data_IF_654056206943
#
_entry.id   IF_654056206943
#
_cell.length_a   1.000
_cell.length_b   1.000
_cell.length_c   1.000
_cell.angle_alpha   90.00
_cell.angle_beta   90.00
_cell.angle_gamma   90.00
#
_symmetry.space_group_name_H-M   'P 1'
#
loop_
_entity.id
_entity.type
_entity.pdbx_description
1 polymer ?
#
# COMPACT_ATOMS: atom_id res chain seq x y z
N UNK A 1 -9.81 -36.22 45.91
CA UNK A 1 -8.48 -36.12 45.52
C UNK A 1 -9.05 -35.81 43.54
N UNK A 2 -8.74 -34.89 43.46
CA UNK A 2 -8.44 -35.01 41.94
C UNK A 2 -9.55 -35.54 40.50
N UNK A 3 -9.36 -35.27 39.03
CA UNK A 3 -9.02 -33.98 38.37
C UNK A 3 -9.69 -33.17 37.47
N UNK A 4 -10.11 -31.83 37.90
CA UNK A 4 -10.52 -31.06 36.52
C UNK A 4 -9.60 -31.35 35.40
N UNK A 5 -10.01 -31.83 33.98
CA UNK A 5 -9.48 -31.35 32.84
C UNK A 5 -10.22 -30.13 32.20
N UNK A 6 -9.11 -28.98 32.62
CA UNK A 6 -9.91 -27.76 31.66
C UNK A 6 -9.05 -28.60 30.21
N UNK A 7 -10.05 -28.36 29.25
CA UNK A 7 -9.80 -28.24 27.81
C UNK A 7 -9.81 -26.32 27.66
N UNK A 8 -8.65 -26.13 28.05
CA UNK A 8 -8.18 -24.44 27.35
C UNK A 8 -7.69 -25.27 25.96
N UNK A 9 -9.02 -25.05 25.29
CA UNK A 9 -8.93 -25.08 23.62
C UNK A 9 -8.29 -23.88 23.10
N UNK A 10 -6.78 -24.02 22.56
CA UNK A 10 -5.75 -23.19 22.24
C UNK A 10 -6.36 -22.59 20.63
N UNK A 11 -7.21 -21.59 20.43
CA UNK A 11 -7.35 -21.09 19.38
C UNK A 11 -5.74 -20.58 19.13
N UNK A 12 -5.54 -21.54 17.92
CA UNK A 12 -4.44 -21.70 16.77
C UNK A 12 -4.92 -20.54 15.88
N UNK A 13 -4.95 -19.06 16.09
CA UNK A 13 -5.22 -18.36 14.93
C UNK A 13 -3.87 -18.33 14.31
N UNK A 14 -4.32 -19.00 12.46
CA UNK A 14 -3.49 -18.92 11.43
C UNK A 14 -2.61 -17.26 11.50
N UNK A 15 -1.40 -17.07 11.23
CA UNK A 15 -0.60 -15.57 11.32
C UNK A 15 -1.19 -15.10 9.82
N UNK A 16 -2.08 -14.14 9.97
CA UNK A 16 -2.54 -12.82 8.60
C UNK A 16 -1.50 -12.70 8.13
N UNK A 17 -0.91 -12.82 7.21
CA UNK A 17 -0.51 -11.83 5.99
C UNK A 17 -0.68 -10.93 6.18
N UNK A 18 0.23 -9.12 6.19
CA UNK A 18 -0.09 -8.14 5.22
C UNK A 18 0.63 -7.70 4.54
N UNK A 19 0.29 -7.41 3.18
CA UNK A 19 0.74 -6.59 2.33
C UNK A 19 0.62 -5.06 2.13
N UNK A 20 1.70 -3.75 2.43
CA UNK A 20 1.17 -2.70 3.17
C UNK A 20 1.98 -1.85 1.31
N UNK A 21 1.38 -0.71 1.16
CA UNK A 21 2.05 0.02 -0.50
C UNK A 21 1.99 1.12 0.28
N UNK A 22 2.96 1.79 0.32
CA UNK A 22 3.50 3.34 0.54
C UNK A 22 3.83 3.92 -0.30
N UNK A 23 3.51 5.47 -0.64
CA UNK A 23 3.81 6.67 -1.23
C UNK A 23 4.90 7.55 -0.32
N UNK A 24 5.57 7.74 -0.53
CA UNK A 24 6.76 8.55 -0.33
C UNK A 24 6.32 9.82 -1.22
N UNK A 25 5.83 11.03 -0.99
CA UNK A 25 5.70 11.93 -1.69
C UNK A 25 6.86 13.21 -1.03
N UNK A 26 8.57 12.85 -1.70
CA UNK A 26 9.54 14.46 -2.25
C UNK A 26 9.14 15.26 -2.88
N UNK A 27 7.38 15.36 -3.30
CA UNK A 27 7.58 16.87 -3.95
C UNK A 27 7.45 17.95 -3.45
N UNK A 28 7.17 18.94 -3.82
CA UNK A 28 7.12 20.51 -2.98
C UNK A 28 5.45 20.66 -3.03
N UNK A 29 4.48 20.10 -3.40
CA UNK A 29 3.64 19.94 -3.87
C UNK A 29 2.43 18.92 -3.06
N UNK A 30 1.57 19.09 -2.71
CA UNK A 30 0.12 18.04 -2.38
C UNK A 30 -0.25 17.14 -3.61
N UNK A 31 -0.04 15.85 -3.30
CA UNK A 31 -0.57 15.04 -4.56
C UNK A 31 -1.83 14.22 -4.30
N UNK A 32 -2.97 14.53 -5.28
CA UNK A 32 -4.06 13.47 -5.22
C UNK A 32 -3.99 12.27 -5.93
N UNK A 33 -3.89 11.14 -5.09
CA UNK A 33 -3.62 9.39 -5.70
C UNK A 33 -4.86 8.71 -6.21
N UNK A 34 -4.96 8.41 -7.18
CA UNK A 34 -5.98 7.78 -8.05
C UNK A 34 -5.61 6.33 -8.16
N UNK A 35 -5.83 5.41 -7.91
CA UNK A 35 -5.48 3.85 -7.97
C UNK A 35 -6.00 3.05 -8.68
N UNK A 36 -5.66 2.38 -9.53
CA UNK A 36 -6.27 1.12 -10.38
C UNK A 36 -5.80 0.02 -10.29
N UNK A 37 -6.46 -0.97 -9.68
CA UNK A 37 -5.88 -2.46 -9.31
C UNK A 37 -6.47 -3.79 -10.29
N UNK A 38 -5.49 -4.38 -10.10
CA UNK A 38 -6.09 -5.94 -10.93
C UNK A 38 -7.27 -6.20 -10.52
N UNK A 39 -7.70 -7.21 -10.86
CA UNK A 39 -9.44 -8.06 -11.24
C UNK A 39 -8.74 -8.92 -10.07
N UNK A 40 -9.78 -8.72 -8.84
CA UNK A 40 -9.86 -9.94 -7.54
C UNK A 40 -8.96 -8.91 -6.78
N UNK A 41 -8.27 -8.27 -6.24
CA UNK A 41 -7.77 -7.19 -5.29
C UNK A 41 -8.13 -6.16 -4.77
N UNK A 42 -9.41 -6.06 -5.53
CA UNK A 42 -10.28 -5.16 -5.18
C UNK A 42 -10.69 -5.01 -3.54
N UNK A 43 -9.74 -4.64 -2.31
CA UNK A 43 -10.34 -5.14 -1.02
C UNK A 43 -11.31 -3.99 -0.31
N UNK A 44 -12.09 -3.94 -0.95
CA UNK A 44 -13.53 -3.46 -0.58
C UNK A 44 -12.94 -1.58 -0.86
N UNK A 45 -12.06 -1.63 -0.60
CA UNK A 45 -11.78 -0.02 -1.64
C UNK A 45 -12.15 0.39 -3.01
N UNK A 46 -13.36 1.12 -2.82
CA UNK A 46 -13.58 1.19 -3.83
C UNK A 46 -13.31 2.86 -4.52
N UNK A 47 -12.24 3.27 -5.25
CA UNK A 47 -11.78 4.62 -5.63
C UNK A 47 -11.53 5.68 -4.99
N UNK A 48 -11.19 5.26 -3.68
CA UNK A 48 -10.92 6.42 -3.00
C UNK A 48 -9.42 7.58 -3.31
N UNK A 49 -9.74 8.35 -3.43
CA UNK A 49 -8.49 9.57 -3.51
C UNK A 49 -8.20 9.49 -2.67
N UNK A 50 -6.65 9.37 -2.58
CA UNK A 50 -5.83 9.19 -0.90
C UNK A 50 -4.90 10.82 -1.34
N UNK A 51 -4.81 11.81 -0.53
CA UNK A 51 -4.08 13.05 -0.32
C UNK A 51 -2.70 12.48 0.42
N UNK A 52 -1.60 12.88 -0.76
CA UNK A 52 -0.46 12.83 -0.56
C UNK A 52 0.14 13.93 -0.03
N UNK A 53 0.29 14.29 1.09
CA UNK A 53 1.01 15.43 1.88
C UNK A 53 2.60 15.59 1.24
N UNK A 54 2.94 16.92 0.84
CA UNK A 54 4.25 16.82 0.50
C UNK A 54 5.32 16.74 1.62
N UNK A 55 6.23 16.11 1.13
CA UNK A 55 7.48 15.79 2.29
C UNK A 55 7.24 14.79 3.51
N UNK A 56 6.44 13.90 2.90
CA UNK A 56 5.35 12.60 3.96
C UNK A 56 5.19 11.79 2.91
N UNK A 57 5.11 10.63 4.03
CA UNK A 57 5.03 9.34 3.70
C UNK A 57 3.91 8.49 4.25
N UNK A 58 2.99 8.35 3.03
CA UNK A 58 1.77 7.36 3.61
C UNK A 58 1.33 6.66 2.71
N UNK A 59 0.61 5.41 3.73
CA UNK A 59 -0.15 4.36 3.23
C UNK A 59 -1.35 4.66 2.20
N UNK A 60 -1.50 4.24 1.57
CA UNK A 60 -2.42 4.59 0.33
C UNK A 60 -3.21 2.56 0.45
N UNK A 61 -2.93 1.63 0.12
CA UNK A 61 -3.28 0.57 -0.14
C UNK A 61 -2.77 -0.41 0.56
N UNK A 62 -3.47 -1.14 1.27
CA UNK A 62 -3.20 -2.66 2.52
C UNK A 62 -4.12 -3.94 1.65
N UNK A 63 -3.48 -4.61 2.19
CA UNK A 63 -4.06 -5.93 1.55
C UNK A 63 -3.84 -6.69 3.14
N UNK A 64 -4.75 -7.84 3.49
CA UNK A 64 -4.98 -8.37 4.31
C UNK A 64 -5.50 -9.73 4.00
N UNK A 65 -4.34 -10.82 4.33
CA UNK A 65 -4.49 -12.31 3.41
C UNK A 65 -3.94 -13.30 3.88
N UNK A 66 -4.00 -14.68 3.49
CA UNK A 66 -2.91 -15.75 3.95
C UNK A 66 -1.01 -15.76 2.76
N UNK A 67 -1.56 -14.60 1.92
CA UNK A 67 -0.66 -14.67 0.80
C UNK A 67 -0.02 -13.12 1.05
N UNK A 68 1.53 -13.02 0.87
CA UNK A 68 2.24 -12.10 0.28
C UNK A 68 1.83 -11.66 -0.90
N UNK A 69 1.94 -10.26 -1.30
CA UNK A 69 1.14 -9.93 -2.92
C UNK A 69 2.51 -9.02 -3.16
N UNK A 70 3.06 -9.03 -4.46
CA UNK A 70 4.05 -7.62 -4.93
C UNK A 70 2.91 -6.61 -5.98
N UNK A 71 3.79 -5.26 -6.02
CA UNK A 71 2.93 -4.33 -6.35
C UNK A 71 2.09 -4.52 -7.62
N UNK A 72 3.36 -5.64 -8.65
CA UNK A 72 2.91 -5.33 -10.16
C UNK A 72 1.51 -6.66 -9.94
N UNK A 73 1.40 -7.53 -9.19
CA UNK A 73 0.20 -8.65 -8.88
C UNK A 73 -0.78 -7.96 -8.78
N UNK A 74 -0.59 -6.96 -8.05
CA UNK A 74 -1.79 -5.87 -7.04
C UNK A 74 -2.45 -4.68 -7.90
N UNK A 75 -1.34 -4.13 -8.51
CA UNK A 75 -1.47 -2.54 -8.90
C UNK A 75 -1.50 -2.68 -10.11
N UNK A 76 -2.77 -2.20 -10.79
CA UNK A 76 -2.46 -1.51 -12.21
C UNK A 76 -1.87 -0.53 -12.97
N UNK A 77 -2.29 0.67 -12.07
CA UNK A 77 -2.17 2.31 -12.21
C UNK A 77 -1.99 2.63 -11.50
N UNK A 78 -1.27 4.13 -11.72
CA UNK A 78 -1.53 4.71 -10.47
C UNK A 78 -1.34 6.14 -11.30
N UNK A 79 -2.64 7.07 -10.89
CA UNK A 79 -2.41 8.42 -11.37
C UNK A 79 -2.01 9.59 -10.59
N UNK A 80 -1.30 10.65 -10.33
CA UNK A 80 -0.85 11.80 -9.45
C UNK A 80 -2.19 13.40 -9.94
N UNK A 81 -2.32 13.68 -9.15
CA UNK A 81 -2.77 15.15 -9.49
C UNK A 81 -2.30 15.81 -8.38
N UNK A 82 -1.79 17.11 -9.19
CA UNK A 82 -1.47 18.35 -8.23
C UNK A 82 -2.74 19.02 -7.82
N UNK A 83 -2.91 19.13 -6.16
CA UNK A 83 -3.87 19.50 -5.89
C UNK A 83 -4.24 21.16 -5.47
N UNK A 84 -2.76 21.67 -5.71
CA UNK A 84 -2.83 23.54 -5.95
C UNK A 84 -3.39 23.98 -7.24
N UNK A 85 -3.32 23.17 -8.01
CA UNK A 85 -4.08 22.95 -9.58
C UNK A 85 -4.97 22.54 -9.46
N UNK A 86 -6.39 23.15 -9.56
CA UNK A 86 -7.58 22.44 -9.78
C UNK A 86 -7.54 21.78 -11.07
N UNK A 87 -6.65 20.76 -11.33
CA UNK A 87 -6.84 20.21 -12.21
C UNK A 87 -7.26 19.01 -12.55
N UNK A 88 -8.30 18.28 -13.29
CA UNK A 88 -8.36 17.09 -13.81
C UNK A 88 -8.00 16.12 -14.67
N UNK A 89 -6.45 16.45 -14.76
CA UNK A 89 -5.29 15.73 -15.99
C UNK A 89 -4.64 15.67 -14.59
N UNK A 90 -3.98 13.99 -14.81
CA UNK A 90 -3.19 13.92 -13.89
C UNK A 90 -1.93 14.50 -14.51
N UNK A 91 -0.64 14.92 -13.24
CA UNK A 91 0.35 15.36 -13.49
C UNK A 91 1.35 13.76 -14.10
N UNK A 92 1.34 12.95 -13.43
CA UNK A 92 1.68 11.43 -13.59
C UNK A 92 1.07 10.45 -13.94
N UNK A 93 1.76 9.66 -14.30
CA UNK A 93 0.48 8.47 -14.74
C UNK A 93 1.56 7.02 -15.02
N UNK A 94 1.60 6.37 -13.89
CA UNK A 94 2.23 5.22 -14.31
C UNK A 94 1.36 3.65 -14.02
N UNK A 95 0.98 3.07 -15.27
CA UNK A 95 0.50 2.53 -15.58
C UNK A 95 1.29 0.74 -16.44
N UNK A 96 2.26 1.11 -15.79
CA UNK A 96 3.02 -0.09 -16.33
C UNK A 96 4.20 -0.50 -14.81
N UNK A 97 2.72 -0.96 -13.61
CA UNK A 97 3.79 -1.22 -12.44
C UNK A 97 4.49 -2.20 -12.61
N UNK A 98 5.93 -2.20 -11.89
CA UNK A 98 6.61 -3.40 -11.69
C UNK A 98 7.20 -2.90 -10.52
N UNK A 99 8.07 -4.08 -9.76
CA UNK A 99 8.07 -4.52 -8.82
C UNK A 99 9.54 -3.75 -8.74
N UNK A 100 10.19 -3.39 -9.75
CA UNK A 100 11.54 -3.23 -9.71
C UNK A 100 11.66 -1.44 -9.40
N UNK A 101 10.06 -0.65 -9.47
CA UNK A 101 10.03 0.98 -8.74
C UNK A 101 9.88 1.28 -7.28
N UNK A 102 9.53 -0.13 -6.61
CA UNK A 102 9.24 0.00 -5.24
C UNK A 102 10.43 -0.55 -4.80
N UNK A 103 10.48 -0.04 -3.43
CA UNK A 103 11.59 -0.46 -2.68
C UNK A 103 10.73 -1.26 -1.49
N UNK A 104 11.59 -2.64 -1.66
CA UNK A 104 11.14 -3.24 -0.04
C UNK A 104 11.77 -2.55 1.32
N UNK A 105 10.46 -1.98 1.93
CA UNK A 105 10.92 -1.71 3.28
C UNK A 105 10.72 -2.55 4.43
N UNK A 106 11.17 -3.73 4.48
CA UNK A 106 10.64 -4.87 5.40
C UNK A 106 11.59 -4.01 6.75
N UNK A 107 11.16 -4.24 7.85
CA UNK A 107 11.81 -3.78 9.02
C UNK A 107 12.29 -4.85 9.49
N UNK A 108 13.41 -5.38 9.47
CA UNK A 108 13.62 -6.14 10.42
C UNK A 108 13.42 -6.51 12.34
N UNK A 109 12.50 -5.25 12.25
CA UNK A 109 12.05 -5.45 13.57
C UNK A 109 10.42 -5.11 13.70
N UNK A 110 10.21 -5.42 12.33
CA UNK A 110 8.23 -5.55 12.82
C UNK A 110 7.98 -6.89 13.08
N UNK A 111 7.15 -7.17 14.26
CA UNK A 111 6.75 -8.51 15.25
C UNK A 111 5.32 -9.06 14.24
N UNK A 112 4.83 -8.58 13.10
CA UNK A 112 3.78 -8.81 12.36
C UNK A 112 4.38 -9.23 10.93
N UNK A 113 3.52 -10.24 10.30
CA UNK A 113 4.29 -10.87 9.21
C UNK A 113 3.64 -9.57 7.90
N UNK A 114 4.51 -8.77 7.70
CA UNK A 114 4.40 -7.70 6.53
C UNK A 114 4.98 -7.10 5.69
N UNK A 115 4.72 -7.44 4.47
CA UNK A 115 5.54 -7.24 3.50
C UNK A 115 5.08 -5.73 3.15
N UNK A 116 6.07 -4.58 2.91
CA UNK A 116 5.96 -3.42 2.94
C UNK A 116 7.13 -3.07 1.45
N UNK A 117 6.12 -2.47 0.85
CA UNK A 117 6.69 -1.51 -0.43
C UNK A 117 6.55 -0.14 -0.34
N UNK A 118 7.61 0.68 -0.58
CA UNK A 118 7.46 1.88 -0.80
C UNK A 118 7.69 2.20 -2.60
N UNK A 119 7.03 3.52 -3.04
CA UNK A 119 7.19 4.29 -4.13
C UNK A 119 7.57 5.87 -3.41
N UNK A 120 8.88 5.92 -4.15
CA UNK A 120 9.38 7.61 -4.07
C UNK A 120 8.89 8.21 -5.39
N UNK A 121 7.99 9.48 -5.08
CA UNK A 121 7.43 10.03 -5.86
C UNK A 121 8.90 11.64 -5.52
N UNK A 122 9.28 12.05 -6.72
CA UNK A 122 9.88 13.33 -6.26
C UNK A 122 9.82 14.11 -7.57
N UNK A 123 10.10 15.36 -7.32
CA UNK A 123 9.96 16.91 -8.72
C UNK A 123 10.46 16.33 -9.58
N UNK A 124 11.25 15.84 -10.03
CA UNK A 124 11.88 15.21 -11.36
C UNK A 124 10.72 14.47 -11.79
N UNK A 125 10.23 13.37 -11.51
CA UNK A 125 9.18 12.40 -12.05
C UNK A 125 8.07 13.22 -12.73
N UNK A 126 7.91 14.85 -12.01
CA UNK A 126 6.19 15.56 -12.23
C UNK A 126 7.02 16.21 -13.77
N UNK A 127 7.87 16.23 -14.00
CA UNK A 127 8.46 17.12 -15.38
C UNK A 127 8.78 16.52 -16.64
#
# INVERSE_FOLDING_TARGET
>A
MLFCCKNSDTIITEPIAFTEFYINNQTDTNLSLEIVVNDGYTNGQENESVLLNSKESEIFYDLVDMSYFRPEEVLKELKFYATDVNSTTPILTLSTITNTDWEMINNANTPDNSLRFELTITNDDLN
#
